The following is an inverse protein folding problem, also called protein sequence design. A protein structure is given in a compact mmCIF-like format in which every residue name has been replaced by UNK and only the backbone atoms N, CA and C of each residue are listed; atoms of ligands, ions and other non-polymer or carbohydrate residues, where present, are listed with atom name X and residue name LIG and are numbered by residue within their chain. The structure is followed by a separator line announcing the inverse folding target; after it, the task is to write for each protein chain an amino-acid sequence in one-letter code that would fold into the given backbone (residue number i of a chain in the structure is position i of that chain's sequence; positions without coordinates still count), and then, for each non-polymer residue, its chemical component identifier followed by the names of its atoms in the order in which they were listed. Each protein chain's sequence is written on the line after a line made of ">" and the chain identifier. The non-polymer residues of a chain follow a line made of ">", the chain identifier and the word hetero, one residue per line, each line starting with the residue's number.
data_IF_852677802643
#
_entry.id   IF_852677802643
#
_cell.length_a   1.000
_cell.length_b   1.000
_cell.length_c   1.000
_cell.angle_alpha   90.00
_cell.angle_beta   90.00
_cell.angle_gamma   90.00
#
_symmetry.space_group_name_H-M   'P 1'
#
loop_
_entity.id
_entity.type
_entity.pdbx_description
1 polymer ?
#
# COMPACT_ATOMS: atom_id res chain seq x y z
N UNK A 1 17.81 17.23 3.64
CA UNK A 1 18.47 18.14 4.01
C UNK A 1 18.21 19.94 3.92
N UNK A 2 17.87 20.49 4.74
CA UNK A 2 17.53 21.79 4.72
C UNK A 2 16.72 22.34 4.18
N UNK A 3 15.66 21.39 4.24
CA UNK A 3 14.29 22.51 3.83
C UNK A 3 13.47 21.88 3.00
N UNK A 4 14.23 21.00 1.93
CA UNK A 4 13.80 20.65 0.78
C UNK A 4 12.24 19.33 0.79
N UNK A 5 11.38 20.17 0.67
CA UNK A 5 10.02 19.23 0.00
C UNK A 5 10.10 18.44 -1.39
N UNK A 6 9.38 17.39 -1.09
CA UNK A 6 8.94 16.44 -2.41
C UNK A 6 7.90 16.37 -2.56
N UNK A 7 6.86 16.56 -3.55
CA UNK A 7 5.38 16.69 -3.47
C UNK A 7 5.35 15.39 -4.45
N UNK A 8 4.68 14.30 -4.42
CA UNK A 8 4.16 13.21 -4.90
C UNK A 8 3.01 13.24 -5.57
N UNK A 9 2.26 13.03 -6.28
CA UNK A 9 1.17 13.36 -6.84
C UNK A 9 0.51 12.13 -6.37
N UNK A 10 -0.76 11.70 -5.63
CA UNK A 10 -1.32 10.64 -5.13
C UNK A 10 -1.48 9.88 -5.68
N UNK A 11 -1.96 9.77 -7.06
CA UNK A 11 -1.86 9.18 -8.06
C UNK A 11 -0.92 8.09 -8.66
N UNK A 12 0.70 8.63 -7.88
CA UNK A 12 1.61 7.93 -8.45
C UNK A 12 2.28 7.15 -7.50
N UNK A 13 1.47 7.12 -6.27
CA UNK A 13 1.87 6.45 -5.38
C UNK A 13 1.37 4.91 -5.69
N UNK A 14 2.07 3.39 -5.29
CA UNK A 14 1.86 2.10 -5.52
C UNK A 14 1.24 1.47 -4.22
N UNK A 15 2.56 1.76 -3.41
CA UNK A 15 1.98 1.70 -1.88
C UNK A 15 2.94 1.77 -0.67
N UNK A 16 2.77 1.59 0.04
CA UNK A 16 3.12 2.60 1.51
C UNK A 16 3.85 1.27 2.61
N UNK A 17 5.25 1.07 2.76
CA UNK A 17 5.36 -0.08 3.37
C UNK A 17 5.77 0.61 4.87
N UNK A 18 5.34 0.46 5.81
CA UNK A 18 5.79 0.32 7.45
C UNK A 18 7.52 -0.10 7.13
N UNK A 19 8.23 0.70 8.00
CA UNK A 19 9.69 0.36 8.25
C UNK A 19 10.60 0.66 9.26
N UNK A 20 10.60 -0.04 10.32
CA UNK A 20 11.23 0.75 11.49
C UNK A 20 10.59 1.66 12.13
N UNK A 21 11.04 2.98 11.96
CA UNK A 21 10.34 3.82 12.44
C UNK A 21 9.88 4.83 11.25
N UNK A 22 9.93 4.12 10.06
CA UNK A 22 9.54 5.32 8.33
C UNK A 22 8.51 4.85 7.75
N UNK A 23 7.76 5.34 7.04
CA UNK A 23 7.07 4.84 6.30
C UNK A 23 7.62 5.19 5.17
N UNK A 24 7.79 3.98 3.89
CA UNK A 24 7.91 4.06 2.99
C UNK A 24 7.12 3.94 1.62
N UNK A 25 7.35 5.09 0.82
CA UNK A 25 6.16 5.28 0.04
C UNK A 25 6.67 4.74 -1.18
N UNK A 26 6.39 3.74 -2.07
CA UNK A 26 6.52 3.25 -3.49
C UNK A 26 5.78 4.32 -4.51
N UNK A 27 6.79 4.76 -5.68
CA UNK A 27 6.04 5.13 -7.13
C UNK A 27 6.24 4.27 -7.77
N UNK A 28 6.40 4.69 -9.40
CA UNK A 28 6.37 3.25 -10.40
C UNK A 28 8.08 2.75 -10.40
N UNK A 29 9.22 4.34 -10.00
CA UNK A 29 10.45 4.19 -10.42
C UNK A 29 11.12 4.77 -9.13
N UNK A 30 10.41 4.97 -7.63
CA UNK A 30 11.22 5.48 -7.11
C UNK A 30 10.43 5.15 -5.82
N UNK A 31 11.48 6.04 -4.84
CA UNK A 31 10.96 5.59 -2.83
C UNK A 31 11.61 6.81 -2.17
N UNK A 32 10.53 6.65 -1.43
CA UNK A 32 11.00 8.10 -0.10
C UNK A 32 10.51 7.76 1.07
N UNK A 33 11.31 7.92 1.66
CA UNK A 33 10.73 8.04 3.32
C UNK A 33 10.07 8.82 4.21
N UNK A 34 9.41 8.34 4.79
CA UNK A 34 8.90 9.52 5.67
C UNK A 34 8.29 9.04 6.98
N UNK A 35 8.57 10.03 7.72
CA UNK A 35 8.20 9.87 9.12
C UNK A 35 7.01 10.16 9.82
N UNK A 36 5.60 9.72 8.47
CA UNK A 36 4.18 10.26 8.93
C UNK A 36 4.01 8.23 8.83
N UNK A 37 3.36 8.20 9.96
CA UNK A 37 2.87 6.80 10.68
C UNK A 37 2.17 6.22 9.28
N UNK A 38 1.96 5.06 8.77
CA UNK A 38 0.72 4.55 8.50
C UNK A 38 -0.66 4.92 8.85
N UNK A 39 -0.78 5.29 10.02
CA UNK A 39 -1.99 5.23 10.51
C UNK A 39 -2.83 6.83 9.96
N UNK A 40 -1.15 7.50 10.12
CA UNK A 40 -2.03 8.99 9.44
C UNK A 40 -1.80 8.75 7.76
N UNK A 41 -1.10 7.91 7.38
CA UNK A 41 -1.53 8.01 5.82
C UNK A 41 -2.96 7.57 5.22
N UNK A 42 -3.43 6.55 6.26
CA UNK A 42 -4.71 5.53 6.07
C UNK A 42 -5.39 6.65 6.37
N UNK A 43 -5.47 7.49 7.19
CA UNK A 43 -6.54 8.70 7.66
C UNK A 43 -7.17 9.18 5.93
N UNK A 44 -5.16 10.10 5.72
CA UNK A 44 -5.48 11.06 4.91
C UNK A 44 -5.92 10.08 3.35
N UNK A 45 -5.08 9.01 2.96
CA UNK A 45 -5.64 8.78 1.95
C UNK A 45 -6.56 7.45 1.69
N UNK A 46 -6.97 7.58 2.23
CA UNK A 46 -8.50 6.45 2.24
C UNK A 46 -9.53 6.83 1.36
N UNK A 47 -10.12 8.54 1.07
CA UNK A 47 -10.80 8.77 -0.07
C UNK A 47 -10.44 9.01 -0.94
N UNK A 48 -9.11 8.51 -1.10
CA UNK A 48 -8.42 8.65 -2.78
C UNK A 48 -8.08 7.12 -3.05
N UNK A 49 -8.75 6.37 -2.62
CA UNK A 49 -8.93 4.72 -3.43
C UNK A 49 -7.39 3.80 -2.57
N UNK A 50 -7.03 4.12 -1.52
CA UNK A 50 -5.88 3.68 -0.80
C UNK A 50 -6.41 2.49 0.06
N UNK A 51 -5.90 1.17 0.28
CA UNK A 51 -6.73 0.37 1.41
C UNK A 51 -5.67 -0.57 2.51
N UNK A 52 -6.00 0.03 3.58
CA UNK A 52 -4.60 -0.74 4.55
C UNK A 52 -4.98 -2.73 4.49
N UNK A 53 -3.83 -3.22 4.11
CA UNK A 53 -4.26 -4.61 3.75
C UNK A 53 -3.41 -5.17 4.74
N UNK A 54 -3.09 -5.20 5.48
CA UNK A 54 -1.62 -5.51 6.81
C UNK A 54 -1.26 -3.75 7.11
N UNK A 55 -1.14 -4.54 8.54
CA UNK A 55 -0.40 -3.63 9.21
C UNK A 55 0.67 -2.67 9.65
N UNK A 56 1.35 -3.43 7.85
CA UNK A 56 2.75 -3.14 7.73
C UNK A 56 2.68 -2.29 5.89
N UNK A 57 1.39 -2.92 5.62
CA UNK A 57 1.07 -2.31 4.21
C UNK A 57 -0.37 -1.20 3.69
N UNK A 58 -0.14 -0.18 3.21
CA UNK A 58 -1.22 0.66 2.19
C UNK A 58 -0.66 0.39 0.63
N UNK A 59 -2.11 -0.13 -0.07
CA UNK A 59 -1.83 -0.10 -1.43
C UNK A 59 -3.05 0.96 -2.08
N UNK A 60 -2.57 1.20 -3.35
CA UNK A 60 -3.58 2.05 -4.03
C UNK A 60 -4.30 1.12 -5.00
N UNK A 61 -5.61 0.79 -4.46
CA UNK A 61 -6.57 -0.27 -5.13
C UNK A 61 -6.24 -0.23 -6.58
N UNK A 62 -6.42 1.17 -7.06
CA UNK A 62 -5.93 1.55 -8.76
C UNK A 62 -5.07 0.50 -9.43
N UNK A 63 -3.95 0.22 -8.54
CA UNK A 63 -3.16 -0.63 -9.23
C UNK A 63 -2.74 -1.99 -8.77
N UNK A 64 -4.07 -2.30 -8.11
CA UNK A 64 -4.00 -3.76 -8.22
C UNK A 64 -4.22 -4.79 -9.23
N UNK A 65 -3.55 -5.48 -9.73
CA UNK A 65 -3.70 -6.44 -10.27
C UNK A 65 -4.26 -7.78 -10.35
N UNK A 66 -3.76 -8.32 -9.32
CA UNK A 66 -4.78 -9.38 -9.21
C UNK A 66 -4.36 -9.94 -7.63
N UNK A 67 -5.28 -11.23 -7.37
CA UNK A 67 -5.43 -11.52 -5.60
C UNK A 67 -5.04 -12.74 -5.85
N UNK A 68 -3.70 -13.67 -5.19
CA UNK A 68 -3.65 -14.48 -5.06
C UNK A 68 -3.61 -15.25 -3.77
N UNK A 69 -4.08 -16.91 -3.71
CA UNK A 69 -3.94 -17.37 -2.68
C UNK A 69 -2.75 -18.55 -2.64
N UNK A 70 -1.73 -18.23 -1.55
CA UNK A 70 -0.65 -19.22 -1.57
C UNK A 70 -1.42 -20.53 -1.30
N UNK A 71 -0.42 -21.40 -1.38
CA UNK A 71 -1.00 -23.26 -0.93
C UNK A 71 -1.20 -22.77 0.58
N UNK A 72 -0.67 -21.69 1.51
CA UNK A 72 -1.06 -22.26 2.60
C UNK A 72 -2.42 -21.51 3.29
N UNK A 73 -2.80 -20.99 1.58
CA UNK A 73 -4.29 -19.83 2.07
C UNK A 73 -3.85 -18.60 2.42
N UNK A 74 -3.26 -18.03 2.38
CA UNK A 74 -2.60 -16.74 2.65
C UNK A 74 -2.90 -16.23 1.81
N UNK A 75 -3.47 -14.50 1.75
CA UNK A 75 -3.94 -13.97 0.21
C UNK A 75 -2.56 -13.22 0.28
N UNK A 76 -2.56 -12.88 -1.15
CA UNK A 76 -1.16 -11.39 -1.21
C UNK A 76 -1.72 -11.01 -2.87
N UNK A 77 -1.27 -9.88 -2.58
CA UNK A 77 -1.75 -9.04 -3.87
C UNK A 77 -0.89 -8.70 -4.71
N UNK A 78 -1.01 -8.81 -6.58
CA UNK A 78 -0.13 -8.29 -7.32
C UNK A 78 -0.23 -7.18 -7.84
N UNK A 79 0.70 -5.90 -7.58
CA UNK A 79 0.25 -4.68 -8.12
C UNK A 79 1.40 -4.18 -9.13
N UNK A 80 0.77 -3.45 -9.68
CA UNK A 80 1.43 -3.16 -10.89
C UNK A 80 2.52 -2.52 -11.22
N UNK A 81 3.65 -2.79 -11.70
CA UNK A 81 5.13 -2.34 -11.22
C UNK A 81 5.71 -2.79 -9.83
N UNK A 82 5.14 -3.70 -9.16
CA UNK A 82 5.75 -4.16 -8.27
C UNK A 82 5.92 -5.57 -8.18
N UNK A 83 7.53 -5.75 -8.19
CA UNK A 83 7.73 -7.49 -7.97
C UNK A 83 7.09 -8.25 -7.11
N UNK A 84 7.37 -7.68 -5.45
CA UNK A 84 6.92 -8.59 -4.91
C UNK A 84 5.65 -8.67 -4.46
N UNK A 85 4.97 -9.97 -3.70
CA UNK A 85 3.85 -9.93 -3.48
C UNK A 85 2.88 -8.94 -1.74
N UNK A 86 2.17 -8.14 -2.37
CA UNK A 86 1.71 -7.84 -1.01
C UNK A 86 0.94 -8.56 0.03
N UNK A 87 1.51 -8.60 1.14
CA UNK A 87 0.57 -9.61 2.10
C UNK A 87 -0.88 -8.92 2.11
N UNK A 88 -1.48 -9.60 2.69
CA UNK A 88 -2.86 -9.02 3.01
C UNK A 88 -3.10 -9.87 4.80
N UNK A 89 -3.80 -8.93 5.87
CA UNK A 89 -3.89 -9.74 6.71
C UNK A 89 -4.95 -10.21 6.47
N UNK A 90 -4.96 -11.44 7.78
CA UNK A 90 -6.67 -12.42 7.48
C UNK A 90 -7.90 -11.44 7.79
N UNK A 91 -7.91 -10.73 8.49
CA UNK A 91 -9.06 -9.93 8.72
C UNK A 91 -9.56 -8.96 7.59
N UNK A 92 -8.44 -8.45 7.06
CA UNK A 92 -9.09 -7.00 5.77
C UNK A 92 -8.86 -7.91 4.94
N UNK A 93 -9.07 -9.58 4.57
CA UNK A 93 -9.53 -10.29 3.50
C UNK A 93 -11.01 -9.95 2.93
N UNK A 94 -11.90 -10.02 3.41
CA UNK A 94 -13.10 -9.51 3.28
C UNK A 94 -13.50 -8.30 3.07
N UNK A 95 -13.53 -7.33 3.95
CA UNK A 95 -12.97 -5.36 3.72
C UNK A 95 -12.02 -5.45 2.24
N UNK A 96 -11.80 -6.18 2.11
CA UNK A 96 -10.54 -5.65 0.61
C UNK A 96 -11.17 -6.17 -0.42
N UNK A 97 -11.89 -7.10 -0.26
CA UNK A 97 -12.56 -8.22 -1.79
C UNK A 97 -13.81 -7.30 -1.32
N UNK A 98 -14.42 -7.01 -0.87
CA UNK A 98 -15.40 -5.82 -1.00
C UNK A 98 -15.16 -4.71 -2.14
N UNK A 99 -13.57 -3.70 -1.27
CA UNK A 99 -13.60 -2.67 -1.98
C UNK A 99 -13.00 -3.02 -3.40
N UNK A 100 -12.60 -4.19 -3.75
CA UNK A 100 -12.31 -4.55 -5.27
C UNK A 100 -13.45 -5.36 -5.86
N UNK A 101 -14.69 -5.31 -5.31
CA UNK A 101 -15.95 -5.91 -5.99
C UNK A 101 -15.65 -7.14 -6.16
N UNK A 102 -15.40 -7.97 -5.20
CA UNK A 102 -14.73 -9.50 -5.37
C UNK A 102 -15.94 -10.40 -5.06
#
# INVERSE_FOLDING_TARGET
>A
KGGRKVLIPVDQIRYIMAKDDYSCIFTEDDRFLSTTSLAQFESKLGDFGFFRVHRRYIVNLANVEDVETAASGAIQLGVAGVEDRIPVSRRRVVPLKKALNL
#
